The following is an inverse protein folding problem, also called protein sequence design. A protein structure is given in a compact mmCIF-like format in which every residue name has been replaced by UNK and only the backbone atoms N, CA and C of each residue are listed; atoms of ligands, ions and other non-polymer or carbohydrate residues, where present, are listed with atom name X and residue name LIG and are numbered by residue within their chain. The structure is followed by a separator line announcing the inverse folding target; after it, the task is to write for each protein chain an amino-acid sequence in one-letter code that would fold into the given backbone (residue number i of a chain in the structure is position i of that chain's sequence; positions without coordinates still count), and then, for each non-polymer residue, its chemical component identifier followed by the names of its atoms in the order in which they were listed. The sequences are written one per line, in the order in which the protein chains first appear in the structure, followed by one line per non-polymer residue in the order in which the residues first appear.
data_IF_854460941096
#
_entry.id   IF_854460941096
#
_cell.length_a   1.000
_cell.length_b   1.000
_cell.length_c   1.000
_cell.angle_alpha   90.00
_cell.angle_beta   90.00
_cell.angle_gamma   90.00
#
_symmetry.space_group_name_H-M   'P 1'
#
loop_
_entity.id
_entity.type
_entity.pdbx_description
1 polymer ?
#
# COMPACT_ATOMS: atom_id res chain seq x y z
N UNK A 1 10.96 16.48 -2.67
CA UNK A 1 9.89 16.00 -3.41
C UNK A 1 9.64 16.51 -4.43
N UNK A 2 9.74 16.69 -6.03
CA UNK A 2 9.75 16.87 -6.73
C UNK A 2 8.01 17.36 -7.14
N UNK A 3 8.01 18.81 -7.45
CA UNK A 3 6.07 19.10 -7.79
C UNK A 3 5.24 18.18 -8.21
N UNK A 4 5.89 17.83 -9.53
CA UNK A 4 5.05 16.66 -10.27
C UNK A 4 4.50 15.10 -9.28
N UNK A 5 5.48 14.26 -8.66
CA UNK A 5 4.93 13.61 -7.85
C UNK A 5 4.09 13.96 -7.21
N UNK A 6 4.09 15.08 -5.84
CA UNK A 6 3.65 15.50 -5.25
C UNK A 6 1.75 16.01 -5.78
N UNK A 7 1.83 16.64 -7.23
CA UNK A 7 0.65 16.71 -7.78
C UNK A 7 0.19 15.27 -8.41
N UNK A 8 0.71 14.15 -8.74
CA UNK A 8 0.25 13.23 -8.56
C UNK A 8 -0.77 12.43 -7.73
N UNK A 9 0.22 12.41 -6.77
CA UNK A 9 -0.07 11.84 -5.37
C UNK A 9 -1.45 12.58 -4.91
N UNK A 10 -1.66 14.00 -4.88
CA UNK A 10 -2.51 14.39 -4.34
C UNK A 10 -4.13 14.09 -5.42
N UNK A 11 -3.80 14.45 -6.63
CA UNK A 11 -4.68 14.36 -7.52
C UNK A 11 -5.51 12.55 -7.23
N UNK A 12 -4.52 11.43 -6.46
CA UNK A 12 -4.99 10.62 -6.65
C UNK A 12 -5.80 10.76 -5.63
N UNK A 13 -5.14 11.06 -4.67
CA UNK A 13 -6.17 11.61 -2.94
C UNK A 13 -7.39 12.46 -3.33
N UNK A 14 -7.67 12.94 -4.41
CA UNK A 14 -9.06 13.84 -4.32
C UNK A 14 -9.72 12.80 -5.01
N UNK A 15 -9.54 12.15 -5.75
CA UNK A 15 -10.25 10.51 -6.36
C UNK A 15 -10.57 10.06 -5.86
N UNK A 16 -9.35 9.50 -4.57
CA UNK A 16 -10.25 8.24 -3.58
C UNK A 16 -11.12 9.10 -2.24
N UNK A 17 -11.37 10.27 -2.26
CA UNK A 17 -12.03 10.63 -1.30
C UNK A 17 -13.31 11.44 -1.89
N UNK A 18 -12.87 11.28 -3.46
CA UNK A 18 -14.64 11.35 -4.10
C UNK A 18 -15.14 10.01 -4.42
N UNK A 19 -14.28 8.99 -4.30
CA UNK A 19 -15.07 7.27 -4.29
C UNK A 19 -15.21 6.67 -3.13
N UNK A 20 -15.26 7.46 -1.57
CA UNK A 20 -15.20 7.34 -0.33
C UNK A 20 -16.40 7.63 -0.51
N UNK A 21 -16.75 9.07 -0.60
CA UNK A 21 -18.18 9.72 -0.07
C UNK A 21 -18.98 9.32 -0.80
N UNK A 22 -18.96 8.67 -2.77
CA UNK A 22 -19.69 8.05 -3.31
C UNK A 22 -20.10 6.95 -2.66
N UNK A 23 -19.44 5.92 -1.95
CA UNK A 23 -19.68 4.34 -1.42
C UNK A 23 -20.63 4.86 -0.06
N UNK A 24 -20.21 5.74 0.72
CA UNK A 24 -20.78 6.26 1.51
C UNK A 24 -22.06 6.73 1.08
N UNK A 25 -22.49 6.99 0.44
CA UNK A 25 -23.88 7.97 -0.26
C UNK A 25 -24.42 6.80 -0.72
N UNK A 26 -24.45 6.01 -1.12
CA UNK A 26 -25.32 4.43 -1.25
C UNK A 26 -25.37 4.21 -0.45
N UNK A 27 -24.71 3.46 0.75
CA UNK A 27 -25.21 3.30 1.75
C UNK A 27 -25.90 4.24 2.61
N UNK A 28 -25.92 5.07 2.95
CA UNK A 28 -27.04 6.27 3.25
C UNK A 28 -28.49 6.99 2.24
N UNK A 29 -28.25 5.96 1.52
CA UNK A 29 -29.11 6.48 0.65
C UNK A 29 -30.96 5.74 1.49
N UNK A 30 -32.07 7.26 1.64
CA UNK A 30 -33.17 6.69 1.98
C UNK A 30 -33.71 5.61 1.08
N UNK A 31 -33.79 5.44 0.19
CA UNK A 31 -34.83 4.62 -0.65
C UNK A 31 -34.34 3.08 -0.78
N UNK A 32 -33.25 2.85 0.45
CA UNK A 32 -33.05 1.48 0.56
C UNK A 32 -33.62 0.93 1.78
N UNK A 33 -34.51 -0.45 1.55
CA UNK A 33 -34.89 -1.14 2.83
C UNK A 33 -33.88 -1.51 3.77
N UNK A 34 -34.70 -1.51 4.72
CA UNK A 34 -33.20 -1.87 6.85
C UNK A 34 -32.43 -3.63 6.06
N UNK A 35 -32.90 -3.99 5.34
CA UNK A 35 -31.88 -5.35 5.03
C UNK A 35 -30.58 -4.74 4.04
N UNK A 36 -31.56 -4.06 2.44
CA UNK A 36 -30.54 -3.61 2.30
C UNK A 36 -29.43 -2.48 2.39
N UNK A 37 -29.65 -2.07 2.91
CA UNK A 37 -28.90 -0.88 4.00
C UNK A 37 -27.68 -1.76 4.49
N UNK A 38 -28.17 -2.76 5.81
CA UNK A 38 -27.50 -3.34 6.08
C UNK A 38 -26.40 -4.09 5.48
N UNK A 39 -26.75 -4.79 3.97
CA UNK A 39 -26.02 -5.28 2.92
C UNK A 39 -25.07 -4.11 2.48
N UNK A 40 -25.44 -3.26 2.41
CA UNK A 40 -24.40 -1.61 1.76
C UNK A 40 -23.68 -0.75 2.85
N UNK A 41 -23.85 -1.33 4.05
CA UNK A 41 -22.93 -0.63 5.43
C UNK A 41 -21.78 -1.98 5.41
N UNK A 42 -21.99 -2.87 5.60
CA UNK A 42 -21.89 -4.09 5.41
C UNK A 42 -20.54 -4.33 3.77
N UNK A 43 -20.42 -4.07 3.06
CA UNK A 43 -19.91 -4.49 1.78
C UNK A 43 -19.25 -2.43 1.70
N UNK A 44 -19.51 -2.00 2.30
CA UNK A 44 -18.86 -0.43 2.41
C UNK A 44 -17.33 -0.31 2.65
N UNK A 45 -17.25 -1.37 4.02
CA UNK A 45 -15.89 -1.58 4.40
C UNK A 45 -14.77 -2.41 3.96
N UNK A 46 -15.21 -3.31 3.34
CA UNK A 46 -14.34 -3.70 2.02
C UNK A 46 -13.90 -3.18 1.16
N UNK A 47 -14.98 -2.07 0.42
CA UNK A 47 -14.96 -1.46 -0.35
C UNK A 47 -13.61 -0.49 0.05
N UNK A 48 -14.29 0.30 1.24
CA UNK A 48 -13.33 1.20 1.50
C UNK A 48 -11.73 1.23 1.87
N UNK A 49 -11.15 -0.71 2.54
CA UNK A 49 -10.16 -1.11 2.62
C UNK A 49 -9.66 -0.95 0.48
N UNK A 50 -9.75 -1.39 0.31
CA UNK A 50 -9.81 -1.83 -1.60
C UNK A 50 -9.42 -0.74 -1.56
N UNK A 51 -9.81 1.47 -1.43
CA UNK A 51 -9.50 2.54 -2.03
C UNK A 51 -8.29 3.25 -1.40
N UNK A 52 -8.08 2.78 -0.06
CA UNK A 52 -7.15 2.93 0.61
C UNK A 52 -5.69 1.89 0.32
N UNK A 53 -6.33 0.73 0.75
CA UNK A 53 -5.00 -0.06 -0.24
C UNK A 53 -4.00 0.09 -1.07
N UNK A 54 -4.79 0.43 -2.48
CA UNK A 54 -4.82 0.65 -3.46
C UNK A 54 -4.18 2.41 -3.88
N UNK A 55 -4.42 3.38 -2.96
CA UNK A 55 -4.00 4.80 -2.79
C UNK A 55 -2.22 4.33 -2.04
N UNK A 56 -2.37 3.42 -1.17
CA UNK A 56 -1.10 3.27 -0.75
C UNK A 56 0.15 2.32 -1.35
N UNK A 57 -0.74 0.95 -2.55
CA UNK A 57 0.22 0.43 -3.41
C UNK A 57 0.51 1.44 -4.30
N UNK A 58 -0.48 2.50 -5.31
CA UNK A 58 0.31 3.46 -6.08
C UNK A 58 1.00 4.10 -6.05
N UNK A 59 1.10 4.94 -4.74
CA UNK A 59 1.69 5.83 -4.06
C UNK A 59 3.39 5.51 -4.38
N UNK A 60 3.34 4.23 -3.84
CA UNK A 60 4.93 3.92 -3.76
C UNK A 60 5.13 3.05 -4.74
N UNK A 61 4.17 2.94 -5.61
CA UNK A 61 4.44 2.57 -7.67
C UNK A 61 5.38 4.09 -8.21
N UNK A 62 4.66 4.80 -8.05
CA UNK A 62 5.01 6.24 -8.63
C UNK A 62 6.08 6.77 -8.50
N UNK A 63 6.00 5.97 -6.54
CA UNK A 63 7.50 7.03 -5.89
C UNK A 63 8.80 5.95 -6.65
N UNK A 64 8.29 4.70 -6.54
CA UNK A 64 9.54 3.76 -7.71
C UNK A 64 9.51 4.01 -8.92
N UNK A 65 8.63 4.20 -9.74
CA UNK A 65 9.35 5.47 -11.17
C UNK A 65 9.77 6.91 -10.69
N UNK A 66 9.10 7.55 -10.08
CA UNK A 66 10.30 8.86 -9.71
C UNK A 66 11.81 8.53 -10.10
N UNK A 67 11.95 7.37 -8.47
CA UNK A 67 13.39 7.37 -8.08
C UNK A 67 14.15 6.68 -9.50
N UNK A 68 13.58 5.84 -10.27
CA UNK A 68 14.33 5.15 -11.48
C UNK A 68 14.78 6.43 -12.76
N UNK A 69 13.64 6.94 -12.82
CA UNK A 69 13.61 8.31 -13.74
C UNK A 69 14.84 9.17 -13.32
N UNK A 70 15.12 9.17 -12.20
CA UNK A 70 16.44 10.19 -12.09
C UNK A 70 18.22 9.11 -12.10
N UNK A 71 17.68 8.22 -12.87
CA UNK A 71 19.32 7.80 -13.09
C UNK A 71 20.22 7.36 -12.19
N UNK A 72 19.39 7.15 -10.95
CA UNK A 72 20.55 6.95 -9.99
C UNK A 72 21.50 5.59 -9.48
N UNK A 73 22.46 5.46 -9.61
CA UNK A 73 23.58 4.85 -9.66
C UNK A 73 23.78 3.98 -8.04
N UNK A 74 24.23 2.97 -7.57
CA UNK A 74 24.42 1.92 -6.30
C UNK A 74 25.27 3.20 -5.43
N UNK A 75 26.24 3.68 -5.71
CA UNK A 75 26.55 4.48 -5.05
C UNK A 75 25.73 5.52 -3.89
N UNK A 76 24.65 5.95 -4.70
CA UNK A 76 24.15 7.09 -4.70
C UNK A 76 22.32 7.60 -3.92
N UNK A 77 21.75 6.37 -4.02
CA UNK A 77 20.70 5.64 -3.49
C UNK A 77 20.79 5.32 -2.20
N UNK A 78 19.78 5.54 -1.53
CA UNK A 78 19.27 5.32 -0.07
C UNK A 78 19.70 3.81 0.47
N UNK A 79 20.16 4.36 1.69
CA UNK A 79 20.68 2.60 1.61
C UNK A 79 19.93 1.49 2.63
N UNK A 80 18.22 1.68 2.85
CA UNK A 80 17.84 1.16 3.08
C UNK A 80 16.49 1.06 2.23
N UNK A 81 16.34 1.54 0.98
CA UNK A 81 15.94 1.18 -0.42
C UNK A 81 16.98 0.28 -0.90
N UNK A 82 18.16 0.72 -1.13
CA UNK A 82 18.92 -0.33 -2.10
C UNK A 82 19.17 -1.80 -0.44
N UNK A 83 19.51 -1.92 0.68
CA UNK A 83 18.95 -3.06 0.78
C UNK A 83 17.55 -4.10 0.41
N UNK A 84 16.82 -3.08 0.86
CA UNK A 84 15.51 -3.68 0.49
C UNK A 84 15.43 -4.22 -1.30
N UNK A 85 15.30 -3.35 -1.90
CA UNK A 85 15.37 -3.69 -3.72
C UNK A 85 16.46 -4.54 -3.94
N UNK A 86 17.61 -4.48 -3.57
CA UNK A 86 18.77 -5.49 -4.01
C UNK A 86 18.74 -6.93 -3.39
N UNK A 87 18.29 -7.23 -2.43
CA UNK A 87 17.89 -8.82 -1.80
C UNK A 87 16.98 -9.30 -2.38
N UNK A 88 15.35 -8.19 -2.96
CA UNK A 88 14.48 -9.07 -3.93
C UNK A 88 14.99 -8.86 -5.38
N UNK A 89 15.58 -8.12 -6.22
CA UNK A 89 16.07 -8.19 -7.33
C UNK A 89 17.02 -9.50 -7.69
N UNK A 90 18.29 -9.45 -6.92
CA UNK A 90 18.99 -10.05 -6.80
C UNK A 90 19.06 -11.81 -6.22
N UNK A 91 17.81 -11.99 -5.26
CA UNK A 91 17.54 -13.50 -4.85
C UNK A 91 18.31 -13.43 -3.56
N UNK A 92 19.30 -12.24 -2.99
CA UNK A 92 20.62 -12.75 -1.91
C UNK A 92 20.23 -13.65 -0.80
N UNK A 93 18.24 -13.85 -0.35
CA UNK A 93 18.19 -14.56 0.53
C UNK A 93 17.95 -16.33 0.39
N UNK A 94 18.38 -16.86 -1.56
CA UNK A 94 18.43 -17.64 -1.38
C UNK A 94 19.98 -18.13 -2.69
N UNK A 95 21.35 -17.89 -2.67
CA UNK A 95 22.41 -18.04 -3.71
C UNK A 95 22.49 -19.41 -3.97
N UNK A 96 22.62 -19.43 -5.19
CA UNK A 96 22.78 -20.65 -5.36
C UNK A 96 23.80 -21.39 -5.59
N UNK A 97 23.49 -22.77 -5.47
CA UNK A 97 24.66 -23.88 -4.62
C UNK A 97 25.62 -23.75 -6.29
N UNK A 98 25.03 -24.12 -7.27
CA UNK A 98 25.37 -24.99 -8.50
C UNK A 98 26.58 -24.09 -9.21
N UNK A 99 27.93 -24.70 -9.55
CA UNK A 99 29.15 -23.65 -10.25
C UNK A 99 28.61 -22.25 -11.20
N UNK A 100 27.85 -23.00 -12.20
CA UNK A 100 27.30 -22.34 -13.08
C UNK A 100 26.34 -21.34 -12.84
N UNK A 101 25.58 -21.51 -12.11
CA UNK A 101 24.52 -20.83 -11.66
C UNK A 101 25.00 -19.88 -10.50
N UNK A 102 26.02 -19.95 -9.68
CA UNK A 102 26.84 -19.17 -9.33
C UNK A 102 27.47 -17.81 -10.20
N UNK A 103 28.24 -18.54 -11.28
CA UNK A 103 29.04 -17.34 -12.13
C UNK A 103 27.84 -16.30 -12.32
N UNK A 104 26.39 -16.80 -13.36
CA UNK A 104 25.14 -16.30 -13.42
C UNK A 104 25.12 -15.06 -12.14
N UNK A 105 25.04 -15.45 -10.96
CA UNK A 105 24.73 -14.25 -9.88
C UNK A 105 25.23 -13.33 -9.54
N UNK A 106 26.77 -13.89 -9.80
CA UNK A 106 28.28 -12.67 -9.41
C UNK A 106 28.14 -11.90 -10.88
N UNK A 107 27.69 -12.24 -11.70
CA UNK A 107 27.31 -11.25 -12.97
C UNK A 107 26.00 -10.48 -12.87
N UNK A 108 25.15 -11.21 -11.95
CA UNK A 108 24.05 -10.01 -12.09
C UNK A 108 24.67 -9.44 -10.80
N UNK A 109 24.71 -9.52 -9.55
CA UNK A 109 25.63 -8.29 -8.85
C UNK A 109 26.44 -7.32 -9.17
N UNK A 110 27.52 -7.61 -9.88
CA UNK A 110 28.17 -6.68 -11.10
C UNK A 110 27.28 -5.98 -11.73
N UNK A 111 26.37 -6.32 -12.53
CA UNK A 111 25.79 -5.55 -13.68
C UNK A 111 24.59 -4.83 -12.59
N UNK A 112 24.02 -4.97 -11.79
CA UNK A 112 23.39 -4.22 -10.92
C UNK A 112 24.26 -3.38 -9.84
N UNK A 113 25.30 -3.41 -9.91
CA UNK A 113 26.39 -2.28 -8.89
C UNK A 113 26.66 -1.46 -10.20
N UNK A 114 27.18 -1.99 -11.56
CA UNK A 114 28.01 -1.23 -12.50
C UNK A 114 26.25 -0.60 -13.27
N UNK A 115 25.36 -0.35 -13.41
CA UNK A 115 24.18 0.47 -13.75
C UNK A 115 23.60 1.48 -13.27
N UNK A 116 22.52 1.87 -13.68
CA UNK A 116 21.75 2.90 -13.17
C UNK A 116 20.47 1.85 -12.40
N UNK A 117 20.28 1.77 -11.27
CA UNK A 117 19.32 1.22 -10.57
C UNK A 117 17.47 1.67 -11.10
N UNK A 118 16.88 0.56 -11.67
CA UNK A 118 15.49 0.72 -12.09
C UNK A 118 14.63 0.03 -10.17
N UNK A 119 14.04 0.63 -10.29
CA UNK A 119 12.99 -0.06 -8.95
C UNK A 119 12.05 -0.63 -9.74
N UNK A 120 11.90 -1.99 -8.77
CA UNK A 120 10.72 -2.41 -9.16
C UNK A 120 8.95 -1.23 -8.79
N UNK A 121 8.47 -1.59 -9.62
CA UNK A 121 7.20 -0.17 -9.12
C UNK A 121 6.15 -1.26 -8.00
N UNK A 122 6.24 -2.67 -7.74
CA UNK A 122 6.13 -4.01 -7.32
C UNK A 122 6.21 -3.16 -5.95
N UNK A 123 4.78 -2.98 -4.91
CA UNK A 123 5.12 -2.92 -3.25
C UNK A 123 5.15 -4.15 -2.52
N UNK A 124 6.34 -4.32 -2.15
CA UNK A 124 6.28 -5.56 -0.96
C UNK A 124 4.63 -5.67 -0.63
N UNK A 125 3.79 -6.52 -0.36
CA UNK A 125 2.94 -6.56 0.30
C UNK A 125 2.56 -7.90 0.39
N UNK A 126 3.12 -8.79 1.25
CA UNK A 126 2.92 -10.59 1.61
C UNK A 126 1.51 -10.33 2.45
N UNK A 127 1.09 -9.55 2.58
CA UNK A 127 -0.36 -9.58 3.79
C UNK A 127 -1.03 -8.47 3.18
N UNK A 128 -2.47 -8.19 3.93
CA UNK A 128 -2.82 -6.91 4.05
C UNK A 128 -2.32 -6.38 4.02
N UNK A 129 -2.42 -4.48 3.72
CA UNK A 129 -1.56 -3.27 4.03
C UNK A 129 -2.56 -2.91 5.67
N UNK A 130 -1.92 -3.40 6.73
CA UNK A 130 -1.82 -2.73 7.92
C UNK A 130 -1.57 -1.36 8.63
N UNK A 131 -1.41 -0.89 9.73
CA UNK A 131 -0.46 -0.29 10.48
C UNK A 131 1.20 -0.37 10.24
N UNK A 132 1.44 -2.17 10.88
CA UNK A 132 2.75 -2.91 10.73
C UNK A 132 3.11 -2.89 9.21
N UNK A 133 2.45 -3.44 8.09
CA UNK A 133 2.69 -3.63 6.40
C UNK A 133 2.81 -2.02 6.15
N UNK A 134 2.14 -1.07 6.36
CA UNK A 134 2.46 0.24 5.90
C UNK A 134 4.16 1.01 6.24
N UNK A 135 4.01 0.87 7.69
CA UNK A 135 5.50 1.20 8.42
C UNK A 135 6.80 0.57 7.35
N UNK A 136 6.52 -1.55 7.59
CA UNK A 136 7.63 -1.91 6.84
C UNK A 136 7.63 -1.02 5.25
N UNK A 137 6.51 -1.20 4.91
CA UNK A 137 6.84 -0.14 3.31
C UNK A 137 7.47 0.76 3.59
N UNK A 138 6.86 1.94 4.14
CA UNK A 138 7.00 3.11 4.55
C UNK A 138 9.19 3.22 4.52
N UNK A 139 9.50 2.31 5.48
CA UNK A 139 10.87 1.81 5.93
C UNK A 139 11.64 1.74 4.50
N UNK A 140 11.28 0.18 3.80
CA UNK A 140 11.83 0.23 2.29
C UNK A 140 11.81 1.12 1.25
N UNK A 141 11.41 2.25 1.57
CA UNK A 141 11.09 3.27 0.51
C UNK A 141 12.13 4.26 1.33
N UNK A 142 12.52 4.67 2.61
CA UNK A 142 13.13 5.10 2.87
C UNK A 142 12.46 6.44 3.54
N UNK A 143 10.93 5.89 3.42
CA UNK A 143 10.01 7.39 3.75
C UNK A 143 9.69 7.08 5.58
N UNK A 144 9.46 8.38 6.48
CA UNK A 144 9.24 8.43 7.59
C UNK A 144 7.84 7.22 8.08
N UNK A 145 7.55 6.30 8.66
CA UNK A 145 6.60 6.25 8.86
C UNK A 145 5.15 7.01 9.31
N UNK A 146 4.00 6.64 9.42
CA UNK A 146 2.92 7.70 9.71
C UNK A 146 2.88 7.57 11.27
N UNK A 147 2.08 8.35 12.21
CA UNK A 147 2.51 8.85 13.15
C UNK A 147 1.43 7.57 14.11
N UNK A 148 1.94 6.57 14.82
CA UNK A 148 1.25 5.16 15.23
C UNK A 148 0.29 5.92 16.21
N UNK A 149 0.11 6.69 17.21
CA UNK A 149 -0.61 6.78 18.01
C UNK A 149 -1.92 7.54 17.27
N UNK A 150 -2.25 7.83 16.15
CA UNK A 150 -3.51 8.31 15.53
C UNK A 150 -3.79 7.46 14.48
N UNK A 151 -2.98 6.64 13.51
CA UNK A 151 -3.28 6.10 12.96
C UNK A 151 -3.11 4.33 12.73
N UNK A 152 -2.67 3.83 14.06
CA UNK A 152 -2.44 2.36 14.27
C UNK A 152 -3.74 1.59 14.58
N UNK A 153 -4.75 2.24 15.54
CA UNK A 153 -5.79 1.48 16.01
C UNK A 153 -6.55 1.42 14.50
N UNK A 154 -6.82 1.99 14.38
CA UNK A 154 -8.11 2.59 12.87
C UNK A 154 -7.64 1.95 11.62
N UNK A 155 -6.62 2.00 11.24
CA UNK A 155 -5.90 0.72 10.56
C UNK A 155 -6.24 -1.01 10.96
N UNK A 156 -5.47 -1.28 12.10
CA UNK A 156 -6.03 -2.39 12.39
C UNK A 156 -7.39 -2.74 12.36
N UNK A 157 -8.48 -2.31 12.85
CA UNK A 157 -9.43 -1.87 13.20
C UNK A 157 -10.58 -2.01 11.22
N UNK A 158 -10.09 -1.12 10.97
CA UNK A 158 -10.55 -1.55 9.59
C UNK A 158 -10.13 -2.88 8.81
N UNK A 159 -8.60 -3.49 8.83
CA UNK A 159 -8.17 -4.41 8.14
C UNK A 159 -9.48 -5.66 8.87
N UNK A 160 -9.18 -5.63 10.14
CA UNK A 160 -10.22 -6.32 10.82
C UNK A 160 -11.68 -6.62 10.80
N UNK A 161 -12.02 -5.54 10.38
CA UNK A 161 -13.28 -5.58 9.81
C UNK A 161 -13.34 -6.52 8.44
N UNK A 162 -12.80 -5.90 7.48
CA UNK A 162 -12.46 -6.15 6.21
C UNK A 162 -12.35 -7.62 5.65
N UNK A 163 -11.87 -8.48 6.70
CA UNK A 163 -11.07 -9.82 6.89
C UNK A 163 -12.25 -10.67 7.45
N UNK A 164 -13.23 -10.12 8.64
CA UNK A 164 -14.09 -11.02 8.76
C UNK A 164 -15.24 -10.87 7.89
N UNK A 165 -15.93 -9.99 7.31
CA UNK A 165 -16.71 -9.64 6.16
C UNK A 165 -16.12 -10.46 5.27
N UNK A 166 -14.87 -10.09 4.41
CA UNK A 166 -14.74 -11.19 3.38
C UNK A 166 -14.77 -12.66 3.79
N UNK A 167 -14.18 -13.16 4.97
CA UNK A 167 -14.67 -14.31 5.44
C UNK A 167 -15.68 -14.82 5.58
N UNK A 168 -17.14 -14.33 5.53
CA UNK A 168 -18.23 -14.39 5.37
C UNK A 168 -19.27 -14.21 7.22
N UNK A 169 -18.52 -13.62 7.89
CA UNK A 169 -18.77 -13.54 9.31
C UNK A 169 -20.59 -12.73 9.16
N UNK A 170 -21.30 -13.44 9.33
CA UNK A 170 -22.42 -12.69 9.59
C UNK A 170 -22.88 -11.96 10.68
N UNK A 171 -22.49 -12.24 11.84
CA UNK A 171 -22.37 -11.32 13.03
C UNK A 171 -21.88 -10.62 13.16
N UNK A 172 -21.22 -9.96 12.03
CA UNK A 172 -20.83 -8.73 12.37
C UNK A 172 -21.67 -7.66 11.95
N UNK A 173 -21.69 -6.68 13.05
CA UNK A 173 -22.78 -5.58 12.51
C UNK A 173 -21.49 -4.19 12.32
N UNK A 174 -22.05 -3.55 11.22
CA UNK A 174 -21.32 -2.55 10.82
C UNK A 174 -22.82 -1.36 10.62
N UNK A 175 -22.44 0.00 11.70
CA UNK A 175 -23.27 0.73 11.66
C UNK A 175 -22.81 2.27 11.21
N UNK A 176 -23.65 2.77 10.58
CA UNK A 176 -23.82 3.97 10.07
C UNK A 176 -22.02 4.59 10.92
N UNK A 177 -21.89 4.72 12.49
CA UNK A 177 -20.69 5.65 13.15
C UNK A 177 -19.65 4.31 12.82
N UNK A 178 -19.90 3.61 12.41
CA UNK A 178 -18.59 2.92 11.99
C UNK A 178 -18.20 3.46 10.59
N UNK A 179 -18.92 3.29 9.66
CA UNK A 179 -18.40 4.29 8.37
C UNK A 179 -18.19 5.58 8.39
N UNK A 180 -18.33 5.89 8.90
CA UNK A 180 -18.50 7.11 9.18
C UNK A 180 -16.47 7.49 10.36
N UNK A 181 -16.47 6.60 11.08
CA UNK A 181 -15.26 6.58 11.35
C UNK A 181 -13.85 5.90 10.18
N UNK A 182 -14.26 4.96 9.70
CA UNK A 182 -13.64 4.51 8.35
C UNK A 182 -13.15 5.38 7.18
N UNK A 183 -14.45 6.27 6.98
CA UNK A 183 -13.95 7.58 6.28
C UNK A 183 -13.91 8.40 6.52
N UNK A 184 -13.56 8.93 7.59
CA UNK A 184 -12.24 10.07 7.66
C UNK A 184 -11.25 10.53 7.38
N UNK A 185 -11.16 11.53 6.89
CA UNK A 185 -9.12 11.71 6.38
C UNK A 185 -8.23 11.27 7.41
N UNK A 186 -8.30 10.70 8.61
CA UNK A 186 -7.19 9.81 8.88
C UNK A 186 -7.30 8.95 8.45
N UNK A 187 -7.61 7.99 7.16
CA UNK A 187 -7.40 6.77 6.78
C UNK A 187 -7.06 7.30 5.14
N UNK A 188 -6.95 8.35 5.05
CA UNK A 188 -6.54 8.38 3.49
C UNK A 188 -5.32 9.66 3.44
#
# INVERSE_FOLDING_TARGET
MSERITELISSDIEWRVGEIALIKSIAASPSLTDEKKDVALRYSVPAFYSVWEGFVVNAFSEYSKYISSKKIGFDKLNADILAYHSYSTLNLLAPPHEIKKKKKFLLNIYNYIANKIDLSPIVPSDSNVDYDQLSYISKCYAVEPINAEKYKSGLYKLVNYRNRIAHGEHSIKVTENLINEFSREPLI
#
